data_IF_453921565786
#
_entry.id   IF_453921565786
#
_cell.length_a   1.000
_cell.length_b   1.000
_cell.length_c   1.000
_cell.angle_alpha   90.00
_cell.angle_beta   90.00
_cell.angle_gamma   90.00
#
_symmetry.space_group_name_H-M   'P 1'
#
loop_
_entity.id
_entity.type
_entity.pdbx_description
1 polymer ?
#
# COMPACT_ATOMS: atom_id res chain seq x y z
N UNK A 1 -2.90 11.18 21.95
CA UNK A 1 -1.82 11.63 21.22
C UNK A 1 -2.13 13.17 20.76
N UNK A 2 -3.46 13.53 20.41
CA UNK A 2 -3.77 14.77 20.29
C UNK A 2 -3.46 15.22 21.50
N UNK A 3 -3.23 14.78 22.60
CA UNK A 3 -3.62 15.93 24.21
C UNK A 3 -2.07 16.39 24.64
N UNK A 4 -1.01 15.67 23.68
CA UNK A 4 0.21 15.76 24.36
C UNK A 4 1.44 16.45 23.69
N UNK A 5 1.15 17.00 22.12
CA UNK A 5 2.13 17.60 21.44
C UNK A 5 3.02 17.25 21.60
N UNK A 6 3.56 15.55 21.88
CA UNK A 6 4.78 15.45 21.44
C UNK A 6 4.60 14.31 20.32
N UNK A 7 4.90 14.74 18.77
CA UNK A 7 4.82 14.22 17.91
C UNK A 7 6.07 14.10 17.79
N UNK A 8 6.83 13.53 18.25
CA UNK A 8 8.48 12.87 17.86
C UNK A 8 8.69 13.08 16.25
N UNK A 9 9.78 13.58 15.89
CA UNK A 9 10.32 13.55 14.35
C UNK A 9 10.33 12.06 14.01
N UNK A 10 10.45 11.28 14.95
CA UNK A 10 11.16 9.56 14.54
C UNK A 10 9.81 9.25 14.71
N UNK A 11 8.66 9.26 15.49
CA UNK A 11 7.98 8.86 15.11
C UNK A 11 6.91 8.72 14.05
N UNK A 12 6.77 10.23 13.07
CA UNK A 12 6.15 10.34 12.14
C UNK A 12 6.95 9.34 11.06
N UNK A 13 8.10 9.06 11.28
CA UNK A 13 8.59 8.09 10.10
C UNK A 13 8.29 7.46 10.30
N UNK A 14 8.69 6.53 11.53
CA UNK A 14 8.73 5.06 11.81
C UNK A 14 6.91 4.59 11.95
N UNK A 15 5.82 5.57 11.80
CA UNK A 15 4.43 5.00 11.54
C UNK A 15 4.44 4.63 10.44
N UNK A 16 4.70 5.51 9.34
CA UNK A 16 4.75 4.99 8.11
C UNK A 16 5.17 3.21 7.50
N UNK A 17 6.51 3.31 8.14
CA UNK A 17 7.48 2.16 7.64
C UNK A 17 6.95 1.21 8.46
N UNK A 18 6.25 1.15 9.68
CA UNK A 18 5.35 -0.06 10.40
C UNK A 18 4.30 -0.47 9.54
N UNK A 19 3.43 0.53 9.22
CA UNK A 19 2.41 0.12 8.12
C UNK A 19 2.83 -0.56 7.08
N UNK A 20 3.83 -0.21 6.48
CA UNK A 20 4.38 -0.88 4.91
C UNK A 20 4.53 -2.21 5.81
N UNK A 21 5.36 -2.17 6.20
CA UNK A 21 5.78 -3.61 6.91
C UNK A 21 4.70 -4.47 7.66
N UNK A 22 3.54 -3.93 8.01
CA UNK A 22 2.29 -4.67 8.75
C UNK A 22 1.49 -5.50 7.06
N UNK A 23 2.03 -4.39 5.51
CA UNK A 23 1.09 -5.04 5.02
C UNK A 23 1.70 -5.76 4.73
N UNK A 24 3.17 -5.91 4.08
CA UNK A 24 3.87 -6.75 3.58
C UNK A 24 4.37 -8.50 3.91
N UNK A 25 4.16 -8.41 5.49
CA UNK A 25 4.11 -9.39 6.52
C UNK A 25 3.09 -10.34 6.76
N UNK A 26 1.68 -9.45 6.40
CA UNK A 26 0.53 -9.51 6.30
C UNK A 26 0.47 -10.19 5.15
N UNK A 27 0.77 -9.85 4.03
CA UNK A 27 0.46 -10.18 2.52
C UNK A 27 1.15 -11.72 2.70
N UNK A 28 2.91 -11.78 2.86
CA UNK A 28 3.34 -13.18 3.37
C UNK A 28 2.78 -14.17 3.62
N UNK A 29 2.55 -13.79 4.84
CA UNK A 29 1.66 -14.69 5.50
C UNK A 29 0.11 -15.85 4.99
N UNK A 30 -0.50 -14.68 3.99
CA UNK A 30 -1.69 -14.70 3.29
C UNK A 30 -1.14 -15.49 2.24
N UNK A 31 0.15 -15.46 1.49
CA UNK A 31 1.23 -16.54 0.49
C UNK A 31 1.68 -17.25 1.33
N UNK A 32 2.14 -17.52 2.31
CA UNK A 32 2.42 -18.89 2.60
C UNK A 32 1.27 -20.06 3.21
N UNK A 33 0.41 -19.14 3.46
CA UNK A 33 -1.32 -20.06 3.60
C UNK A 33 -1.55 -20.54 2.59
N UNK A 34 -1.05 -20.24 0.97
CA UNK A 34 -1.68 -20.66 -0.26
C UNK A 34 -2.97 -19.64 -0.47
N UNK A 35 -3.44 -19.06 0.42
CA UNK A 35 -4.61 -18.47 0.48
C UNK A 35 -4.42 -17.43 -0.75
N UNK A 36 -3.45 -16.43 -1.00
CA UNK A 36 -2.77 -15.82 -1.77
C UNK A 36 -1.64 -15.99 -2.89
N UNK A 37 -1.58 -15.87 -4.04
CA UNK A 37 -0.56 -16.07 -5.03
C UNK A 37 0.68 -15.70 -4.98
N UNK A 38 1.78 -16.11 -5.36
CA UNK A 38 3.12 -15.17 -5.32
C UNK A 38 2.97 -13.97 -6.19
N UNK A 39 2.58 -14.17 -6.84
CA UNK A 39 2.55 -12.81 -7.97
C UNK A 39 2.12 -11.65 -7.28
N UNK A 40 1.01 -11.36 -6.41
CA UNK A 40 0.06 -10.78 -5.78
C UNK A 40 1.25 -9.81 -4.70
N UNK A 41 1.91 -10.65 -3.76
CA UNK A 41 3.00 -10.38 -2.88
C UNK A 41 4.10 -9.90 -3.44
N UNK A 42 4.87 -10.15 -4.92
CA UNK A 42 5.60 -10.07 -5.81
C UNK A 42 4.70 -8.08 -6.23
N UNK A 43 3.64 -7.58 -6.71
CA UNK A 43 2.98 -6.47 -6.96
C UNK A 43 2.91 -5.66 -5.86
N UNK A 44 3.12 -6.13 -4.70
CA UNK A 44 2.97 -5.14 -3.72
C UNK A 44 4.37 -4.41 -3.03
N UNK A 45 4.73 -5.34 -3.00
CA UNK A 45 6.30 -5.33 -3.20
C UNK A 45 7.13 -4.38 -3.97
N UNK A 46 7.16 -4.64 -5.02
CA UNK A 46 7.44 -3.89 -6.17
C UNK A 46 6.99 -2.69 -6.18
N UNK A 47 5.65 -2.58 -5.73
CA UNK A 47 5.39 -1.24 -6.01
C UNK A 47 5.50 -0.24 -4.92
N UNK A 48 5.76 -0.83 -3.35
CA UNK A 48 6.29 -0.13 -2.62
C UNK A 48 8.21 0.14 -2.26
N UNK A 49 8.97 -0.96 -3.05
CA UNK A 49 10.11 -0.41 -3.97
C UNK A 49 10.45 0.56 -4.77
N UNK A 50 9.52 0.74 -6.00
CA UNK A 50 9.21 1.85 -6.71
C UNK A 50 9.29 3.16 -6.09
N UNK A 51 8.22 3.65 -4.83
CA UNK A 51 7.86 4.93 -3.91
C UNK A 51 8.85 4.99 -3.53
N UNK A 52 9.80 4.13 -2.88
CA UNK A 52 10.99 4.07 -1.77
C UNK A 52 11.75 5.02 -2.73
N UNK A 53 12.35 4.37 -3.72
CA UNK A 53 13.09 5.14 -4.51
C UNK A 53 12.82 6.37 -5.25
N UNK A 54 11.83 6.70 -5.54
CA UNK A 54 11.07 7.61 -6.14
C UNK A 54 10.97 8.67 -4.85
N UNK A 55 11.04 8.64 -3.69
CA UNK A 55 11.31 9.71 -2.83
C UNK A 55 12.35 9.69 -2.31
N UNK A 56 13.58 9.01 -2.55
CA UNK A 56 14.75 9.04 -2.71
C UNK A 56 15.69 9.80 -3.80
N UNK A 57 14.86 9.79 -4.76
CA UNK A 57 15.15 10.34 -5.94
C UNK A 57 14.92 12.17 -5.59
N UNK A 58 13.54 11.94 -5.55
CA UNK A 58 13.00 13.63 -5.15
C UNK A 58 13.72 14.48 -3.68
N UNK A 59 14.10 13.87 -2.85
CA UNK A 59 14.59 14.08 -1.54
C UNK A 59 15.88 14.81 -1.77
N UNK A 60 16.70 13.78 -3.32
CA UNK A 60 17.93 14.54 -3.84
C UNK A 60 17.76 16.00 -4.54
N UNK A 61 16.85 16.10 -4.59
CA UNK A 61 16.47 17.33 -5.68
C UNK A 61 15.54 18.01 -5.11
N UNK A 62 15.72 18.72 -3.64
CA UNK A 62 15.32 19.27 -2.61
C UNK A 62 13.39 19.28 -2.92
N UNK A 63 13.08 18.78 -3.78
CA UNK A 63 11.63 18.21 -4.10
C UNK A 63 10.90 17.69 -2.51
N UNK A 64 9.92 18.86 -2.14
CA UNK A 64 9.11 17.69 -0.74
C UNK A 64 8.26 16.91 -1.13
N UNK A 65 7.49 16.39 0.02
CA UNK A 65 6.84 15.19 -0.51
C UNK A 65 5.50 15.06 -1.17
N UNK A 66 5.74 14.92 -2.47
CA UNK A 66 4.43 14.80 -3.64
C UNK A 66 3.13 14.89 -2.82
N UNK A 67 2.43 15.69 -2.98
CA UNK A 67 0.81 15.98 -3.04
C UNK A 67 -0.08 14.50 -2.73
N UNK A 68 -0.28 14.25 -1.61
CA UNK A 68 -0.81 12.55 -1.81
C UNK A 68 -2.22 12.72 -2.49
N UNK A 69 -2.29 11.92 -3.47
CA UNK A 69 -3.43 11.44 -4.44
C UNK A 69 -4.43 10.31 -3.57
N UNK A 70 -5.27 10.94 -3.31
CA UNK A 70 -7.20 10.74 -2.71
C UNK A 70 -6.60 9.04 -3.28
N UNK A 71 -6.81 8.69 -4.27
CA UNK A 71 -6.65 7.30 -5.24
C UNK A 71 -5.92 6.31 -4.52
N UNK A 72 -4.65 6.80 -4.10
CA UNK A 72 -3.34 5.82 -3.26
C UNK A 72 -3.92 5.86 -1.61
N UNK A 73 -4.47 6.48 -1.09
CA UNK A 73 -5.06 6.75 -0.13
C UNK A 73 -6.46 5.16 0.25
N UNK A 74 -7.45 5.20 -0.91
CA UNK A 74 -8.57 4.28 -0.97
C UNK A 74 -7.65 3.16 -1.53
N UNK A 75 -6.91 2.91 -2.16
CA UNK A 75 -6.54 1.84 -2.66
C UNK A 75 -5.90 0.95 -1.19
N UNK A 76 -4.89 1.63 -0.59
CA UNK A 76 -4.16 1.13 0.46
C UNK A 76 -5.39 0.63 1.70
N UNK A 77 -6.66 1.23 1.86
CA UNK A 77 -7.86 1.04 2.43
C UNK A 77 -8.14 0.06 2.20
N UNK A 78 -8.68 -0.03 0.97
CA UNK A 78 -9.57 -1.43 0.27
C UNK A 78 -8.15 -2.79 0.36
N UNK A 79 -6.85 -2.85 0.20
CA UNK A 79 -5.71 -3.52 0.19
C UNK A 79 -6.19 -4.00 1.88
N UNK A 80 -6.32 -3.06 3.21
CA UNK A 80 -6.10 -3.80 4.07
C UNK A 80 -7.37 -3.98 4.41
N UNK A 81 -8.94 -3.95 3.87
CA UNK A 81 -9.78 -4.68 4.32
C UNK A 81 -9.74 -6.08 3.39
N UNK A 82 -9.09 -6.31 2.28
CA UNK A 82 -8.51 -7.57 1.50
C UNK A 82 -8.01 -8.32 2.45
N UNK A 83 -7.11 -8.15 3.15
CA UNK A 83 -6.54 -8.71 4.07
C UNK A 83 -7.35 -9.62 5.45
N UNK A 84 -7.69 -8.35 5.79
CA UNK A 84 -9.12 -8.75 7.00
C UNK A 84 -10.30 -9.87 6.66
N UNK A 85 -10.86 -9.66 5.73
CA UNK A 85 -11.69 -9.98 4.60
C UNK A 85 -11.28 -11.87 4.32
N UNK A 86 -10.18 -12.08 4.13
CA UNK A 86 -9.34 -13.18 3.97
C UNK A 86 -8.97 -13.79 5.40
N UNK A 87 -8.28 -12.83 5.66
CA UNK A 87 -8.53 -13.92 7.52
C UNK A 87 -9.70 -14.29 8.21
N UNK A 88 -10.74 -13.60 7.95
CA UNK A 88 -11.98 -14.17 8.37
C UNK A 88 -12.63 -14.95 7.81
N UNK A 89 -12.85 -14.81 6.64
CA UNK A 89 -13.30 -16.51 5.69
C UNK A 89 -12.22 -17.50 5.97
N UNK A 90 -10.91 -17.44 5.94
CA UNK A 90 -10.19 -18.82 6.42
C UNK A 90 -10.36 -19.13 7.68
N UNK A 91 -10.22 -17.96 8.37
CA UNK A 91 -10.81 -18.55 9.89
C UNK A 91 -12.08 -18.98 10.85
N UNK A 92 -12.86 -19.03 9.96
CA UNK A 92 -14.12 -19.08 10.60
C UNK A 92 -14.20 -20.81 10.11
N UNK A 93 -14.16 -21.09 9.41
CA UNK A 93 -14.26 -22.60 8.48
C UNK A 93 -15.59 -23.01 8.30
N UNK A 94 -16.77 -21.69 8.53
CA UNK A 94 -18.00 -22.53 8.14
C UNK A 94 -18.74 -22.06 6.66
N UNK A 95 -19.70 -22.83 6.46
CA UNK A 95 -20.33 -23.33 4.76
C UNK A 95 -21.31 -22.19 4.70
N UNK A 96 -21.56 -21.82 3.72
CA UNK A 96 -20.61 -20.95 2.53
C UNK A 96 -20.69 -19.81 3.08
N UNK A 97 -19.34 -19.70 3.06
CA UNK A 97 -18.81 -17.90 2.90
C UNK A 97 -18.29 -17.42 0.79
N UNK A 98 -19.37 -18.22 0.20
CA UNK A 98 -19.12 -17.80 -1.04
C UNK A 98 -19.62 -15.91 -1.29
N UNK A 99 -20.21 -15.20 -0.51
CA UNK A 99 -20.15 -14.07 -0.61
C UNK A 99 -19.11 -13.33 0.09
N UNK A 100 -18.58 -13.65 1.22
CA UNK A 100 -17.58 -13.00 1.38
C UNK A 100 -16.43 -12.98 1.15
N UNK A 101 -16.26 -14.66 0.59
CA UNK A 101 -15.09 -14.34 -0.20
C UNK A 101 -14.83 -14.29 -1.84
N UNK A 102 -16.26 -13.63 -2.37
CA UNK A 102 -16.64 -13.01 -3.26
C UNK A 102 -16.12 -11.20 -3.09
N UNK A 103 -16.50 -10.92 -2.02
CA UNK A 103 -16.11 -9.74 -1.28
C UNK A 103 -14.68 -9.46 -1.28
N UNK A 104 -14.39 -10.52 -0.70
CA UNK A 104 -12.67 -10.44 -0.68
C UNK A 104 -11.86 -10.42 -2.14
N UNK A 105 -12.22 -11.33 -2.53
CA UNK A 105 -11.44 -10.88 -4.17
C UNK A 105 -11.92 -9.68 -4.60
N UNK A 106 -12.89 -9.55 -4.94
CA UNK A 106 -13.57 -7.90 -5.66
C UNK A 106 -12.42 -6.54 -5.24
N UNK A 107 -12.54 -7.02 -3.49
CA UNK A 107 -11.56 -5.63 -3.07
C UNK A 107 -10.26 -6.08 -3.38
N UNK A 108 -9.96 -7.56 -3.43
CA UNK A 108 -8.03 -7.59 -4.35
C UNK A 108 -7.65 -7.02 -5.17
N UNK A 109 -8.84 -7.10 -5.81
CA UNK A 109 -9.09 -6.80 -7.38
C UNK A 109 -8.96 -5.10 -7.38
N UNK A 110 -9.54 -4.87 -7.02
CA UNK A 110 -9.66 -2.92 -7.12
C UNK A 110 -8.99 -2.44 -6.09
N UNK A 111 -8.37 -3.26 -5.08
CA UNK A 111 -7.12 -2.35 -4.29
C UNK A 111 -5.96 -2.58 -4.97
N UNK A 112 -5.49 -3.42 -5.23
CA UNK A 112 -4.40 -3.60 -6.30
C UNK A 112 -4.01 -3.08 -7.28
N UNK A 113 -5.64 -2.63 -8.31
CA UNK A 113 -5.97 -1.52 -9.23
C UNK A 113 -5.34 -0.27 -8.85
N UNK A 114 -6.10 0.10 -8.25
CA UNK A 114 -5.93 1.41 -7.28
C UNK A 114 -4.71 1.69 -6.86
N UNK A 115 -4.06 0.46 -6.40
CA UNK A 115 -2.81 0.44 -5.78
C UNK A 115 -2.08 1.44 -6.89
N UNK A 116 -1.92 0.66 -8.10
CA UNK A 116 -0.80 0.59 -8.92
C UNK A 116 -1.43 1.79 -9.68
N UNK A 117 -2.31 2.43 -9.58
CA UNK A 117 -2.75 3.28 -10.28
C UNK A 117 -2.27 4.58 -9.97
N UNK A 118 -2.74 4.27 -8.56
CA UNK A 118 -1.48 5.63 -7.62
C UNK A 118 -0.25 5.57 -8.06
N UNK A 119 0.34 4.71 -7.61
CA UNK A 119 1.51 3.93 -8.28
C UNK A 119 2.37 5.31 -9.43
N UNK A 120 1.72 4.77 -10.43
CA UNK A 120 2.27 5.12 -11.58
C UNK A 120 1.49 7.18 -11.56
N UNK A 121 0.30 7.35 -11.01
CA UNK A 121 0.12 8.60 -10.99
C UNK A 121 1.59 9.74 -10.68
N UNK A 122 1.96 8.69 -9.33
CA UNK A 122 3.11 9.38 -8.58
C UNK A 122 4.07 9.47 -9.31
N UNK A 123 5.04 8.25 -10.33
CA UNK A 123 5.52 8.19 -11.08
C UNK A 123 5.71 9.46 -11.99
N UNK A 124 4.73 9.26 -12.75
CA UNK A 124 4.15 10.66 -13.68
C UNK A 124 4.70 11.99 -13.55
N UNK A 125 4.14 12.08 -11.74
CA UNK A 125 3.79 13.25 -11.18
C UNK A 125 5.89 13.89 -11.06
N UNK A 126 6.18 12.90 -10.49
CA UNK A 126 7.97 13.28 -10.51
C UNK A 126 8.48 13.25 -11.15
N UNK A 127 8.44 12.28 -12.64
CA UNK A 127 8.74 12.41 -14.39
C UNK A 127 8.88 14.26 -14.30
N UNK A 128 7.75 14.49 -14.68
CA UNK A 128 7.05 15.92 -14.73
C UNK A 128 7.81 16.93 -13.69
N UNK A 129 8.30 16.88 -12.52
CA UNK A 129 8.70 17.35 -11.52
C UNK A 129 10.25 17.99 -12.09
N UNK A 130 11.24 16.58 -11.93
CA UNK A 130 12.44 16.04 -12.42
C UNK A 130 12.75 17.33 -13.97
N UNK A 131 12.04 16.74 -14.96
CA UNK A 131 12.22 17.67 -16.24
C UNK A 131 12.16 18.95 -16.45
N UNK A 132 11.06 19.82 -15.17
CA UNK A 132 11.10 21.13 -15.53
C UNK A 132 12.33 21.84 -14.73
N UNK A 133 13.01 20.97 -13.64
CA UNK A 133 13.79 21.88 -13.22
C UNK A 133 15.53 21.14 -14.28
N UNK A 134 15.40 20.29 -14.92
CA UNK A 134 16.85 20.04 -16.34
C UNK A 134 16.61 21.35 -17.12
N UNK A 135 15.33 22.20 -17.61
CA UNK A 135 15.42 23.29 -18.27
C UNK A 135 15.72 24.49 -17.72
#
# INVERSE_FOLDING_TARGET
ARTFNQVSKLGQILDPIADRLLIVCSTLALVFAKIIPWWALALVVLRDAIMAILIVILAQYDYGPLPVNFMGKTGTALLMVTIVLFMIVFAIAAEPMLILYAAAIACAIWGITLYWFAGILYCIQAYKLLIKKAK
#
